data_IF_342682149171
#
_entry.id   IF_342682149171
#
_cell.length_a   1.000
_cell.length_b   1.000
_cell.length_c   1.000
_cell.angle_alpha   90.00
_cell.angle_beta   90.00
_cell.angle_gamma   90.00
#
_symmetry.space_group_name_H-M   'P 1'
#
loop_
_entity.id
_entity.type
_entity.pdbx_description
1 polymer ?
#
# COMPACT_ATOMS: atom_id res chain seq x y z
N UNK A 1 -12.19 1.87 14.43
CA UNK A 1 -12.05 1.26 13.27
C UNK A 1 -12.72 2.60 12.49
N UNK A 2 -11.21 3.43 11.68
CA UNK A 2 -11.82 4.44 10.57
C UNK A 2 -11.83 4.16 9.48
N UNK A 3 -12.70 3.51 9.23
CA UNK A 3 -12.96 3.52 7.67
C UNK A 3 -12.91 4.77 6.37
N UNK A 4 -12.38 4.18 5.27
CA UNK A 4 -11.79 5.12 4.69
C UNK A 4 -13.12 6.33 4.30
N UNK A 5 -14.18 6.22 4.48
CA UNK A 5 -15.88 7.04 5.04
C UNK A 5 -15.73 6.97 6.44
N UNK A 6 -15.82 7.58 7.13
CA UNK A 6 -16.77 8.01 8.44
C UNK A 6 -18.10 7.29 8.13
N UNK A 7 -18.56 7.04 9.21
CA UNK A 7 -19.98 6.23 8.98
C UNK A 7 -21.10 7.40 9.03
N UNK A 8 -20.65 8.74 9.29
CA UNK A 8 -21.49 9.95 8.85
C UNK A 8 -21.52 10.09 7.55
N UNK A 9 -20.22 10.00 6.82
CA UNK A 9 -19.67 10.14 5.06
C UNK A 9 -20.31 9.48 4.73
N UNK A 10 -21.20 7.47 5.03
CA UNK A 10 -21.38 7.36 4.04
C UNK A 10 -22.95 7.37 3.74
N UNK A 11 -23.19 7.78 4.74
CA UNK A 11 -24.79 8.93 4.50
C UNK A 11 -24.85 9.83 3.60
N UNK A 12 -23.92 11.08 3.49
CA UNK A 12 -23.63 11.72 2.25
C UNK A 12 -23.63 11.61 1.38
N UNK A 13 -22.27 10.30 0.99
CA UNK A 13 -22.45 9.29 -0.26
C UNK A 13 -24.02 8.78 -0.74
N UNK A 14 -24.84 8.10 0.12
CA UNK A 14 -26.31 8.00 -0.50
C UNK A 14 -26.71 9.11 -0.98
N UNK A 15 -26.85 10.38 -0.10
CA UNK A 15 -27.53 11.29 -0.27
C UNK A 15 -27.46 11.89 -1.45
N UNK A 16 -25.78 12.04 -1.84
CA UNK A 16 -25.01 12.77 -2.86
C UNK A 16 -25.71 11.73 -4.63
N UNK A 17 -25.24 10.33 -4.09
CA UNK A 17 -25.97 9.70 -5.28
C UNK A 17 -27.33 9.64 -5.62
N UNK A 18 -28.10 9.75 -4.59
CA UNK A 18 -29.59 10.04 -5.01
C UNK A 18 -30.03 11.24 -5.92
N UNK A 19 -29.39 11.95 -5.34
CA UNK A 19 -29.25 13.14 -5.75
C UNK A 19 -28.95 13.50 -7.60
N UNK A 20 -27.91 12.91 -7.39
CA UNK A 20 -27.31 12.84 -8.93
C UNK A 20 -27.96 12.29 -9.56
N UNK A 21 -28.26 10.83 -9.47
CA UNK A 21 -29.35 9.83 -10.78
C UNK A 21 -30.94 10.81 -10.74
N UNK A 22 -31.41 11.81 -9.74
CA UNK A 22 -32.62 12.20 -9.80
C UNK A 22 -32.38 13.22 -11.16
N UNK A 23 -31.17 14.36 -10.62
CA UNK A 23 -30.55 15.16 -11.88
C UNK A 23 -30.29 14.65 -12.84
N UNK A 24 -29.55 13.67 -13.53
CA UNK A 24 -29.47 12.99 -14.25
C UNK A 24 -30.76 12.69 -15.14
N UNK A 25 -32.15 11.48 -14.39
CA UNK A 25 -32.74 11.47 -15.07
C UNK A 25 -33.49 12.35 -15.84
N UNK A 26 -33.59 13.88 -15.27
CA UNK A 26 -34.23 14.89 -15.21
C UNK A 26 -33.48 15.85 -16.81
N UNK A 27 -32.39 15.38 -16.39
CA UNK A 27 -31.23 16.32 -17.79
C UNK A 27 -31.51 15.63 -19.07
N UNK A 28 -31.60 14.16 -18.69
CA UNK A 28 -31.93 13.33 -20.19
C UNK A 28 -33.32 13.41 -20.89
N UNK A 29 -34.35 13.62 -19.67
CA UNK A 29 -35.78 13.95 -20.12
C UNK A 29 -35.94 15.65 -20.48
N UNK A 30 -35.13 16.43 -20.43
CA UNK A 30 -34.62 17.71 -20.79
C UNK A 30 -33.78 17.88 -22.09
N UNK A 31 -33.18 16.88 -22.38
CA UNK A 31 -32.10 16.66 -23.55
C UNK A 31 -31.07 17.71 -23.22
N UNK A 32 -30.25 18.29 -21.68
CA UNK A 32 -29.77 18.87 -21.80
C UNK A 32 -28.58 18.18 -20.73
N UNK A 33 -27.19 18.40 -21.26
CA UNK A 33 -25.93 18.00 -20.63
C UNK A 33 -26.03 18.53 -19.42
N UNK A 34 -25.94 17.68 -18.12
CA UNK A 34 -25.25 18.11 -16.73
C UNK A 34 -24.04 17.34 -16.86
N UNK A 35 -22.80 18.01 -15.78
CA UNK A 35 -21.48 17.28 -15.33
C UNK A 35 -21.73 16.33 -14.32
N UNK A 36 -22.89 15.76 -13.64
CA UNK A 36 -23.30 14.61 -12.72
C UNK A 36 -23.22 13.70 -14.12
N UNK A 37 -22.83 13.76 -15.57
CA UNK A 37 -23.15 12.28 -15.89
C UNK A 37 -21.48 11.99 -16.12
N UNK A 38 -20.69 12.48 -15.64
CA UNK A 38 -19.44 12.15 -15.66
C UNK A 38 -18.75 11.72 -14.13
N UNK A 39 -19.28 12.08 -13.26
CA UNK A 39 -19.68 11.56 -12.07
C UNK A 39 -20.58 9.95 -11.88
N UNK A 40 -21.10 10.00 -12.41
CA UNK A 40 -22.07 9.04 -12.80
C UNK A 40 -20.92 7.66 -13.59
N UNK A 41 -20.99 8.29 -14.83
CA UNK A 41 -19.32 7.45 -15.56
C UNK A 41 -18.22 6.84 -14.32
N UNK A 42 -17.89 7.71 -14.35
CA UNK A 42 -16.63 7.41 -13.23
C UNK A 42 -17.36 6.11 -12.26
N UNK A 43 -18.19 6.39 -11.34
CA UNK A 43 -18.63 5.29 -10.42
C UNK A 43 -19.00 4.13 -10.84
N UNK A 44 -19.87 4.13 -12.34
CA UNK A 44 -19.74 3.15 -12.93
C UNK A 44 -18.77 1.91 -13.87
N UNK A 45 -17.95 3.01 -13.99
CA UNK A 45 -16.33 2.41 -14.72
C UNK A 45 -15.91 2.00 -13.47
N UNK A 46 -15.70 2.65 -12.37
CA UNK A 46 -14.75 1.95 -11.41
C UNK A 46 -15.50 1.14 -10.44
N UNK A 47 -16.75 0.38 -10.21
CA UNK A 47 -17.83 0.07 -9.94
C UNK A 47 -17.50 -1.56 -10.56
N UNK A 48 -17.73 -1.36 -12.08
CA UNK A 48 -17.53 -2.32 -12.79
C UNK A 48 -16.13 -3.24 -12.77
N UNK A 49 -15.15 -1.97 -12.91
CA UNK A 49 -13.68 -2.74 -12.71
C UNK A 49 -13.37 -3.53 -11.65
N UNK A 50 -14.41 -2.93 -10.49
CA UNK A 50 -14.59 -3.46 -8.92
C UNK A 50 -14.77 -4.93 -9.32
N UNK A 51 -15.76 -5.30 -9.84
CA UNK A 51 -16.31 -5.95 -10.20
C UNK A 51 -15.45 -7.36 -11.23
N UNK A 52 -15.08 -7.09 -11.42
CA UNK A 52 -14.31 -7.54 -12.67
C UNK A 52 -12.68 -8.48 -11.92
N UNK A 53 -12.49 -7.38 -11.54
CA UNK A 53 -10.65 -7.70 -10.77
C UNK A 53 -10.84 -7.90 -9.32
N UNK A 54 -10.71 -8.79 -9.22
CA UNK A 54 -10.53 -9.76 -7.73
C UNK A 54 -9.61 -8.84 -7.16
N UNK A 55 -10.13 -7.68 -6.55
CA UNK A 55 -9.40 -6.48 -6.13
C UNK A 55 -9.58 -6.47 -4.89
N UNK A 56 -7.76 -5.75 -4.79
CA UNK A 56 -7.46 -5.17 -3.52
C UNK A 56 -7.68 -3.76 -2.79
N UNK A 57 -8.18 -3.53 -1.89
CA UNK A 57 -8.23 -2.55 -1.85
C UNK A 57 -7.24 -1.29 -2.49
N UNK A 58 -6.21 -1.43 -2.42
CA UNK A 58 -5.19 -0.28 -3.14
C UNK A 58 -5.66 -0.19 -4.83
N UNK A 59 -6.08 -1.00 -5.25
CA UNK A 59 -6.33 -1.14 -6.71
C UNK A 59 -8.22 -0.76 -6.87
N UNK A 60 -8.68 -0.51 -6.00
CA UNK A 60 -10.20 0.15 -6.28
C UNK A 60 -10.02 1.85 -5.86
N UNK A 61 -8.46 2.34 -6.03
CA UNK A 61 -8.03 4.07 -5.66
C UNK A 61 -9.03 4.51 -6.62
N UNK A 62 -9.53 4.06 -7.87
CA UNK A 62 -10.40 5.39 -9.14
C UNK A 62 -11.65 5.16 -8.80
N UNK A 63 -12.23 4.14 -7.30
CA UNK A 63 -13.77 4.45 -7.10
C UNK A 63 -13.96 5.25 -5.84
N UNK A 64 -12.44 5.89 -5.55
CA UNK A 64 -12.25 6.79 -3.93
C UNK A 64 -13.03 8.08 -4.64
N UNK A 65 -12.42 9.01 -5.49
CA UNK A 65 -12.65 9.61 -5.72
C UNK A 65 -14.00 10.56 -5.97
N UNK A 66 -14.56 9.48 -6.89
CA UNK A 66 -16.18 10.06 -7.39
C UNK A 66 -17.02 9.46 -5.81
N UNK A 67 -16.61 8.73 -5.16
CA UNK A 67 -17.44 8.68 -3.66
C UNK A 67 -17.00 9.50 -2.79
N UNK A 68 -15.89 9.99 -2.86
CA UNK A 68 -15.27 11.67 -2.06
C UNK A 68 -16.41 12.93 -2.91
N UNK A 69 -16.76 12.98 -4.12
CA UNK A 69 -17.35 13.94 -5.37
C UNK A 69 -18.94 13.49 -4.56
N UNK A 70 -19.59 12.41 -4.52
CA UNK A 70 -20.87 12.02 -4.19
C UNK A 70 -20.45 12.41 -2.64
N UNK A 71 -20.20 12.28 -1.75
CA UNK A 71 -19.97 13.25 -0.56
C UNK A 71 -20.24 14.28 -0.52
N UNK A 72 -19.55 15.15 -1.23
CA UNK A 72 -19.26 16.17 -0.62
C UNK A 72 -20.74 17.27 -1.89
N UNK A 73 -21.39 16.49 -2.33
CA UNK A 73 -22.41 16.67 -3.18
C UNK A 73 -23.53 16.60 -2.42
N UNK A 74 -23.49 15.40 -1.75
CA UNK A 74 -24.47 14.93 -0.14
C UNK A 74 -24.76 16.04 0.30
N UNK A 75 -23.63 16.54 0.86
CA UNK A 75 -23.28 17.51 1.96
C UNK A 75 -24.08 18.89 1.52
N UNK A 76 -23.41 19.58 0.27
CA UNK A 76 -24.18 20.29 -0.60
C UNK A 76 -25.50 20.53 -0.82
N UNK A 77 -26.15 19.92 -1.30
CA UNK A 77 -27.41 18.93 -1.04
C UNK A 77 -28.07 19.54 0.12
N UNK A 78 -27.52 19.01 0.90
CA UNK A 78 -28.55 19.07 2.40
C UNK A 78 -28.41 20.35 3.32
N UNK A 79 -27.43 21.45 2.93
CA UNK A 79 -26.67 22.80 2.81
C UNK A 79 -28.04 23.71 2.16
N UNK A 80 -27.95 23.36 0.80
CA UNK A 80 -28.92 24.09 -0.13
C UNK A 80 -30.39 23.90 0.60
N UNK A 81 -30.70 22.89 0.93
CA UNK A 81 -32.04 22.34 1.12
C UNK A 81 -32.40 23.14 2.56
N UNK A 82 -31.58 22.99 3.82
CA UNK A 82 -31.29 23.88 5.30
C UNK A 82 -31.59 25.44 4.73
N UNK A 83 -31.01 26.12 3.74
CA UNK A 83 -31.09 27.03 3.42
C UNK A 83 -32.14 27.46 2.84
N UNK A 84 -32.63 26.53 1.76
CA UNK A 84 -33.84 26.96 1.71
C UNK A 84 -35.24 27.55 2.77
N UNK A 85 -35.05 26.68 4.24
CA UNK A 85 -36.04 26.62 5.39
C UNK A 85 -35.43 28.15 5.92
N UNK A 86 -34.19 28.14 6.13
CA UNK A 86 -33.43 29.00 6.96
C UNK A 86 -31.84 29.23 6.38
N UNK A 87 -31.83 30.45 6.15
CA UNK A 87 -30.20 30.89 6.07
C UNK A 87 -29.59 30.63 7.13
N UNK A 88 -29.80 30.65 8.87
CA UNK A 88 -28.89 30.38 9.50
C UNK A 88 -28.40 29.23 9.54
N UNK A 89 -29.59 28.04 9.85
CA UNK A 89 -29.75 26.76 9.89
C UNK A 89 -28.58 25.79 8.83
N UNK A 90 -28.66 26.90 7.06
CA UNK A 90 -27.41 26.11 6.35
C UNK A 90 -26.41 26.86 6.77
N UNK A 91 -26.03 28.00 7.25
CA UNK A 91 -24.77 28.24 7.59
C UNK A 91 -24.37 27.66 8.50
N UNK A 92 -25.28 26.97 9.80
CA UNK A 92 -24.46 26.05 11.31
C UNK A 92 -24.67 24.88 10.81
N UNK A 93 -25.29 23.77 9.84
CA UNK A 93 -24.56 22.65 9.39
C UNK A 93 -23.77 22.61 8.49
N UNK A 94 -23.46 23.71 7.45
CA UNK A 94 -21.94 23.41 7.00
C UNK A 94 -20.47 23.75 7.47
N UNK A 95 -21.02 24.79 8.96
CA UNK A 95 -20.00 24.88 9.94
C UNK A 95 -19.78 23.74 10.76
N UNK A 96 -20.87 23.21 11.31
CA UNK A 96 -20.63 21.89 11.79
C UNK A 96 -19.83 21.05 11.39
N UNK A 97 -20.39 20.59 9.88
CA UNK A 97 -19.91 19.81 8.64
C UNK A 97 -18.71 19.60 8.49
N UNK A 98 -18.17 21.28 8.36
CA UNK A 98 -16.91 21.50 7.94
C UNK A 98 -15.88 21.49 9.63
N UNK A 99 -16.40 21.61 10.67
CA UNK A 99 -15.58 21.12 11.97
C UNK A 99 -15.27 20.05 12.05
N UNK A 100 -16.71 18.97 11.94
CA UNK A 100 -16.22 17.66 12.10
C UNK A 100 -15.71 16.62 11.35
N UNK A 101 -15.62 17.06 9.77
CA UNK A 101 -14.38 16.52 9.22
C UNK A 101 -12.52 17.20 9.09
N UNK A 102 -12.59 18.30 9.40
CA UNK A 102 -11.24 18.91 10.45
C UNK A 102 -10.91 18.53 11.53
N UNK A 103 -11.32 17.82 12.41
CA UNK A 103 -11.92 16.88 13.71
C UNK A 103 -10.98 15.52 12.78
N UNK A 104 -12.22 14.91 12.37
CA UNK A 104 -11.61 13.53 11.37
C UNK A 104 -10.44 13.53 11.10
N UNK A 105 -10.13 14.82 10.38
CA UNK A 105 -8.67 14.46 9.26
C UNK A 105 -7.56 14.63 10.65
N UNK A 106 -7.82 15.26 11.46
CA UNK A 106 -6.44 15.74 12.97
C UNK A 106 -6.35 13.99 13.33
N UNK A 107 -7.41 13.27 13.90
CA UNK A 107 -8.03 12.26 14.31
C UNK A 107 -7.08 11.56 13.67
N UNK A 108 -7.42 11.16 11.99
CA UNK A 108 -6.90 10.17 11.01
C UNK A 108 -4.98 10.17 11.32
N UNK A 109 -4.34 11.84 10.85
CA UNK A 109 -2.98 11.98 10.84
C UNK A 109 -2.70 11.64 11.94
N UNK A 110 -3.20 12.07 13.47
CA UNK A 110 -2.42 11.25 14.58
C UNK A 110 -2.69 9.90 14.70
N UNK A 111 -3.22 8.78 14.01
CA UNK A 111 -3.16 7.27 13.99
C UNK A 111 -2.57 7.12 13.04
N UNK A 112 -2.56 7.55 11.96
CA UNK A 112 -1.94 7.14 10.51
C UNK A 112 -0.39 7.39 11.01
N UNK A 113 0.25 8.44 11.81
CA UNK A 113 1.67 8.84 12.27
C UNK A 113 2.30 8.12 13.18
N UNK A 114 0.94 7.41 14.59
CA UNK A 114 1.63 6.72 15.16
C UNK A 114 1.19 5.32 15.03
N UNK A 115 0.13 4.64 14.94
CA UNK A 115 -0.54 3.60 15.18
C UNK A 115 -0.31 2.76 13.78
N UNK A 116 -0.58 3.39 12.87
CA UNK A 116 -0.46 2.52 11.43
C UNK A 116 0.86 2.45 10.75
N UNK A 117 1.30 3.68 11.12
CA UNK A 117 3.44 3.09 10.94
C UNK A 117 3.42 2.12 11.80
N UNK A 118 2.99 1.21 13.01
CA UNK A 118 3.50 0.70 13.31
C UNK A 118 2.76 -1.05 12.54
N UNK A 119 1.86 -0.79 12.69
CA UNK A 119 0.98 -1.65 12.32
C UNK A 119 1.35 -2.09 10.88
N UNK A 120 1.69 -1.49 9.92
CA UNK A 120 2.03 -1.39 8.56
C UNK A 120 3.62 -1.94 8.16
N UNK A 121 4.35 -1.62 9.75
CA UNK A 121 5.95 -1.72 9.55
C UNK A 121 6.25 -3.18 8.72
N UNK A 122 5.51 -4.48 9.58
CA UNK A 122 5.23 -6.05 9.23
C UNK A 122 4.79 -6.18 7.74
N UNK A 123 3.84 -5.03 7.37
CA UNK A 123 3.52 -5.25 5.65
C UNK A 123 4.67 -5.04 4.46
N UNK A 124 5.31 -3.76 5.29
CA UNK A 124 6.18 -2.92 4.37
C UNK A 124 7.85 -3.72 4.60
N UNK A 125 7.39 -4.85 5.85
CA UNK A 125 8.76 -5.12 5.89
C UNK A 125 10.18 -4.50 6.37
N UNK A 126 9.64 -3.36 7.03
CA UNK A 126 10.11 -3.01 7.82
C UNK A 126 11.65 -3.82 7.88
N UNK A 127 12.75 -3.04 8.10
CA UNK A 127 14.26 -3.17 8.63
C UNK A 127 15.06 -4.17 7.22
N UNK A 128 14.45 -4.50 6.00
CA UNK A 128 14.77 -5.26 4.88
C UNK A 128 16.23 -4.20 4.56
N UNK A 129 15.62 -3.45 4.32
CA UNK A 129 16.85 -2.24 4.05
C UNK A 129 17.74 -2.26 5.01
N UNK A 130 17.86 -2.18 5.66
CA UNK A 130 18.90 -2.15 6.84
C UNK A 130 19.95 -4.09 6.98
N UNK A 131 19.13 -5.05 6.62
CA UNK A 131 19.60 -6.48 6.53
C UNK A 131 20.19 -6.14 5.01
N UNK A 132 19.84 -5.73 4.16
CA UNK A 132 20.59 -5.70 3.08
C UNK A 132 21.56 -5.13 3.07
N UNK A 133 21.65 -4.05 3.44
CA UNK A 133 22.95 -2.83 3.67
C UNK A 133 23.98 -3.46 4.46
N UNK A 134 23.46 -3.93 5.58
CA UNK A 134 24.99 -5.05 6.68
C UNK A 134 24.76 -6.59 6.09
N UNK A 135 24.14 -6.60 5.54
CA UNK A 135 24.66 -8.43 4.65
C UNK A 135 25.57 -7.92 3.60
N UNK A 136 25.25 -7.00 2.40
CA UNK A 136 26.28 -6.38 1.74
C UNK A 136 27.91 -5.69 2.69
N UNK A 137 27.73 -5.55 3.43
CA UNK A 137 28.88 -5.15 4.18
C UNK A 137 29.89 -6.25 4.73
N UNK A 138 29.07 -7.26 5.41
CA UNK A 138 29.68 -8.24 6.03
C UNK A 138 29.95 -9.36 4.79
N UNK A 139 28.85 -9.48 3.74
CA UNK A 139 29.87 -10.16 2.55
C UNK A 139 31.29 -9.59 2.06
N UNK A 140 31.64 -8.08 2.01
CA UNK A 140 32.74 -7.25 1.61
C UNK A 140 33.90 -7.89 3.00
N UNK A 141 32.97 -7.95 4.24
CA UNK A 141 34.20 -7.92 5.53
C UNK A 141 35.09 -9.53 4.87
N UNK A 142 33.52 -10.74 4.96
CA UNK A 142 34.05 -12.15 5.14
C UNK A 142 34.55 -12.42 3.55
N UNK A 143 34.78 -11.49 2.75
CA UNK A 143 35.04 -12.67 1.29
C UNK A 143 33.66 -13.68 0.54
N UNK A 144 32.68 -12.94 1.26
CA UNK A 144 31.49 -13.74 1.00
C UNK A 144 31.38 -13.03 -0.57
N UNK A 145 30.54 -13.91 -1.22
CA UNK A 145 30.30 -13.74 -2.84
C UNK A 145 28.40 -14.15 -2.20
N UNK A 146 28.14 -14.75 -1.94
CA UNK A 146 26.37 -15.06 -1.90
C UNK A 146 25.58 -14.14 -0.56
N UNK A 147 24.78 -13.86 -1.39
CA UNK A 147 23.34 -13.58 0.49
C UNK A 147 22.22 -14.03 -0.48
N UNK A 148 21.47 -14.91 0.65
CA UNK A 148 20.41 -15.93 0.38
C UNK A 148 19.20 -15.39 1.31
N UNK A 149 18.25 -14.28 0.43
CA UNK A 149 16.91 -13.76 1.07
C UNK A 149 15.93 -15.10 1.26
N UNK A 150 14.94 -15.18 2.38
CA UNK A 150 13.46 -15.38 2.52
C UNK A 150 13.06 -14.76 1.34
N UNK A 151 11.64 -15.50 1.16
CA UNK A 151 10.67 -15.01 0.02
C UNK A 151 10.16 -14.03 0.72
N UNK A 152 9.82 -13.75 1.09
CA UNK A 152 8.85 -12.59 2.25
C UNK A 152 9.79 -11.56 1.81
N UNK A 153 11.00 -11.17 1.91
CA UNK A 153 11.76 -10.33 1.54
C UNK A 153 11.45 -9.35 0.39
N UNK A 154 10.93 -10.03 -0.64
CA UNK A 154 10.31 -9.66 -2.20
C UNK A 154 11.17 -9.07 -3.09
N UNK A 155 11.50 -9.98 -4.22
CA UNK A 155 12.63 -9.75 -4.75
C UNK A 155 12.80 -8.15 -5.55
N UNK A 156 12.14 -7.43 -5.86
CA UNK A 156 11.70 -6.31 -6.33
C UNK A 156 12.16 -5.19 -5.10
N UNK A 157 12.39 -5.49 -3.71
CA UNK A 157 13.45 -4.67 -2.62
C UNK A 157 14.06 -4.96 -2.58
N UNK A 158 15.13 -6.41 -2.79
CA UNK A 158 16.06 -6.76 -2.90
C UNK A 158 17.09 -5.91 -4.05
N UNK A 159 16.32 -5.77 -5.51
CA UNK A 159 17.07 -5.03 -6.24
C UNK A 159 16.79 -3.46 -6.05
N UNK A 160 16.11 -2.81 -5.33
CA UNK A 160 15.96 -1.76 -5.21
C UNK A 160 16.93 -1.04 -4.06
N UNK A 161 17.31 -1.94 -2.65
CA UNK A 161 17.83 -1.78 -1.67
C UNK A 161 19.70 -1.71 -1.83
N UNK A 162 19.75 -3.38 -2.80
CA UNK A 162 21.21 -3.20 -3.54
C UNK A 162 21.95 -2.47 -4.60
N UNK A 163 21.11 -2.08 -5.48
CA UNK A 163 21.21 -0.31 -6.19
C UNK A 163 21.71 -1.62 -7.32
N UNK A 164 20.94 -2.47 -7.35
CA UNK A 164 21.51 -3.25 -8.63
C UNK A 164 20.88 -2.51 -10.35
N UNK A 165 21.31 -1.75 -10.84
CA UNK A 165 21.42 -1.48 -12.18
C UNK A 165 20.49 -2.64 -13.57
N UNK A 166 19.14 -1.65 -13.76
CA UNK A 166 18.63 -2.65 -14.96
C UNK A 166 18.89 -3.81 -15.69
N UNK A 167 20.32 -2.97 -16.33
CA UNK A 167 20.73 -3.12 -17.37
C UNK A 167 21.76 -4.87 -16.78
N UNK A 168 22.37 -4.64 -15.39
CA UNK A 168 22.74 -5.70 -14.45
C UNK A 168 22.36 -6.58 -14.06
N UNK A 169 21.31 -6.32 -14.07
CA UNK A 169 20.47 -7.61 -13.28
C UNK A 169 19.47 -8.35 -14.92
N UNK A 170 19.32 -7.47 -16.16
CA UNK A 170 18.97 -8.36 -16.89
C UNK A 170 20.38 -9.11 -17.32
N UNK A 171 21.40 -8.58 -17.11
CA UNK A 171 22.52 -9.68 -17.93
C UNK A 171 23.08 -10.42 -16.99
N UNK A 172 22.09 -10.47 -15.81
CA UNK A 172 22.74 -11.71 -14.51
C UNK A 172 21.84 -12.33 -13.61
N UNK A 173 20.27 -12.62 -14.15
CA UNK A 173 19.22 -12.85 -13.50
C UNK A 173 19.26 -14.21 -14.34
N UNK A 174 18.92 -15.01 -13.04
CA UNK A 174 18.24 -16.32 -13.60
C UNK A 174 16.30 -16.94 -12.85
N UNK A 175 15.80 -17.59 -13.26
CA UNK A 175 14.84 -17.63 -13.08
C UNK A 175 14.33 -19.36 -13.32
N UNK A 176 13.89 -19.83 -11.70
CA UNK A 176 13.49 -21.29 -11.80
C UNK A 176 12.09 -21.63 -12.49
N UNK A 177 11.25 -20.48 -11.90
CA UNK A 177 9.67 -20.36 -12.69
C UNK A 177 9.33 -18.63 -12.87
N UNK A 178 9.07 -18.50 -14.12
CA UNK A 178 8.93 -16.77 -14.33
C UNK A 178 7.65 -16.68 -13.80
N UNK A 179 7.09 -15.67 -13.58
CA UNK A 179 8.22 -14.07 -13.72
C UNK A 179 9.22 -13.96 -12.57
N UNK A 180 9.42 -14.68 -11.64
CA UNK A 180 9.83 -14.02 -9.79
C UNK A 180 11.48 -14.63 -10.21
N UNK A 181 12.39 -14.33 -10.32
CA UNK A 181 13.90 -14.48 -10.66
C UNK A 181 13.95 -15.23 -9.50
N UNK A 182 15.01 -16.43 -9.47
CA UNK A 182 15.86 -16.90 -8.83
C UNK A 182 17.14 -16.62 -7.77
N UNK A 183 17.80 -15.89 -8.82
CA UNK A 183 19.00 -14.92 -8.34
C UNK A 183 18.99 -14.03 -9.22
N UNK A 184 20.14 -12.74 -9.09
CA UNK A 184 20.98 -11.77 -9.52
C UNK A 184 21.90 -11.76 -9.03
N UNK A 185 23.22 -10.92 -10.33
CA UNK A 185 23.65 -10.43 -9.03
C UNK A 185 24.32 -9.10 -9.20
N UNK A 186 24.27 -8.04 -7.90
CA UNK A 186 24.92 -6.99 -7.81
C UNK A 186 26.15 -6.20 -8.68
N UNK A 187 25.79 -4.98 -8.45
CA UNK A 187 27.43 -4.55 -9.02
C UNK A 187 28.72 -4.57 -8.22
N UNK A 188 28.62 -5.35 -6.86
CA UNK A 188 30.06 -5.72 -6.32
C UNK A 188 30.21 -7.32 -6.38
N UNK A 189 29.77 -7.79 -7.40
CA UNK A 189 29.74 -8.98 -8.03
C UNK A 189 29.11 -9.84 -6.49
N UNK A 190 27.83 -9.69 -5.74
CA UNK A 190 27.89 -10.29 -5.28
C UNK A 190 26.36 -11.18 -5.37
N UNK A 191 26.10 -12.60 -5.48
CA UNK A 191 24.91 -12.90 -5.80
C UNK A 191 23.93 -13.08 -4.75
N UNK A 192 22.98 -12.47 -5.14
CA UNK A 192 21.88 -12.52 -3.89
C UNK A 192 20.55 -13.66 -4.74
N UNK A 193 20.48 -14.39 -3.97
CA UNK A 193 19.09 -15.80 -3.94
C UNK A 193 18.10 -15.06 -3.07
N UNK A 194 16.84 -15.02 -4.07
CA UNK A 194 15.64 -14.41 -4.19
C UNK A 194 14.90 -15.47 -2.89
N UNK A 195 15.31 -16.71 -2.64
CA UNK A 195 14.54 -17.56 -1.62
C UNK A 195 15.76 -18.80 -0.93
N UNK A 196 15.57 -18.88 -0.04
CA UNK A 196 16.33 -19.96 0.95
C UNK A 196 16.04 -21.48 0.96
N UNK A 197 17.34 -21.86 -0.32
CA UNK A 197 17.39 -23.39 0.79
C UNK A 197 17.44 -24.30 1.28
N UNK A 198 16.15 -24.43 2.10
CA UNK A 198 16.33 -25.53 3.77
C UNK A 198 17.81 -26.16 3.82
N UNK A 199 17.17 -27.08 2.74
CA UNK A 199 17.59 -28.46 2.87
C UNK A 199 19.42 -28.49 2.47
N UNK A 200 19.90 -26.88 1.97
CA UNK A 200 21.51 -26.85 1.63
C UNK A 200 21.84 -25.38 2.65
N UNK A 201 21.66 -25.33 3.68
CA UNK A 201 21.98 -23.81 4.00
C UNK A 201 23.87 -24.41 4.10
N UNK A 202 24.28 -23.62 3.68
CA UNK A 202 25.44 -23.29 3.49
C UNK A 202 26.74 -22.14 4.15
N UNK A 203 27.46 -22.23 4.99
CA UNK A 203 28.77 -21.48 5.53
C UNK A 203 29.42 -20.49 4.81
N UNK A 204 29.03 -20.29 3.53
CA UNK A 204 29.22 -20.06 2.35
C UNK A 204 28.78 -18.69 1.76
N UNK A 205 27.69 -18.34 2.57
CA UNK A 205 26.58 -17.46 2.27
C UNK A 205 25.84 -16.94 3.59
N UNK A 206 25.40 -15.44 3.73
CA UNK A 206 24.76 -14.72 4.40
C UNK A 206 23.16 -14.87 4.18
N UNK A 207 22.48 -15.17 5.23
CA UNK A 207 21.02 -15.54 5.14
C UNK A 207 20.20 -14.12 5.73
N UNK A 208 18.89 -13.65 4.76
CA UNK A 208 18.32 -12.37 5.51
C UNK A 208 16.92 -13.70 5.60
N UNK A 209 16.85 -13.74 7.12
CA UNK A 209 15.35 -14.77 7.41
C UNK A 209 14.50 -14.02 8.11
N UNK A 210 13.09 -14.51 8.37
CA UNK A 210 12.66 -14.14 8.92
C UNK A 210 12.51 -14.37 10.77
N UNK A 211 11.87 -14.14 11.98
CA UNK A 211 12.11 -14.08 12.96
C UNK A 211 11.93 -15.72 13.14
N UNK A 212 10.65 -16.14 12.51
CA UNK A 212 10.54 -17.76 12.55
C UNK A 212 11.44 -18.66 12.27
N UNK A 213 12.47 -18.21 11.66
CA UNK A 213 13.73 -19.36 11.23
C UNK A 213 14.53 -19.33 11.87
N UNK A 214 14.46 -18.52 12.91
CA UNK A 214 15.96 -17.90 13.86
C UNK A 214 16.42 -19.29 14.38
N UNK A 215 15.59 -20.18 14.53
CA UNK A 215 15.91 -21.65 15.31
C UNK A 215 16.51 -22.20 14.35
N UNK A 216 16.43 -22.64 13.08
CA UNK A 216 17.39 -23.15 11.78
C UNK A 216 18.61 -22.76 11.98
N UNK A 217 19.17 -21.40 12.17
CA UNK A 217 20.47 -21.01 12.09
C UNK A 217 20.92 -20.77 13.09
N UNK A 218 20.71 -21.08 14.49
CA UNK A 218 21.54 -19.97 15.48
C UNK A 218 22.48 -21.22 16.05
N UNK A 219 22.36 -22.26 15.85
CA UNK A 219 24.33 -23.00 16.39
C UNK A 219 24.82 -22.64 15.26
N UNK A 220 24.84 -22.77 13.77
CA UNK A 220 25.86 -22.11 12.94
C UNK A 220 26.27 -20.99 12.38
N UNK A 221 25.42 -19.64 13.16
CA UNK A 221 25.33 -18.71 12.36
C UNK A 221 24.89 -17.61 13.77
N UNK A 222 25.71 -16.39 13.50
CA UNK A 222 25.43 -15.06 14.76
C UNK A 222 24.43 -14.25 13.92
N UNK A 223 23.22 -14.26 14.47
CA UNK A 223 22.28 -13.50 13.97
C UNK A 223 22.18 -11.98 14.37
N UNK A 224 21.76 -11.22 13.96
CA UNK A 224 21.62 -9.72 14.01
C UNK A 224 20.77 -9.44 13.72
N UNK A 225 20.05 -9.35 14.71
CA UNK A 225 18.10 -8.62 14.67
C UNK A 225 17.94 -7.38 14.03
N UNK A 226 17.15 -6.94 13.13
CA UNK A 226 16.75 -5.92 12.56
C UNK A 226 14.83 -6.07 12.23
N UNK A 227 14.27 -5.75 13.28
CA UNK A 227 12.96 -5.53 13.69
C UNK A 227 12.37 -6.98 13.86
N UNK A 228 11.60 -7.33 12.57
CA UNK A 228 11.41 -9.31 12.66
C UNK A 228 11.78 -9.79 11.44
N UNK A 229 13.40 -9.14 11.36
CA UNK A 229 14.06 -9.66 10.47
C UNK A 229 15.85 -10.07 11.37
N UNK A 230 16.44 -10.85 10.73
CA UNK A 230 17.55 -11.23 11.19
C UNK A 230 18.39 -11.43 9.98
N UNK A 231 19.92 -10.75 10.34
CA UNK A 231 20.83 -11.56 9.34
C UNK A 231 21.91 -12.31 9.86
N UNK A 232 21.78 -13.77 8.85
CA UNK A 232 22.60 -14.79 10.02
C UNK A 232 23.93 -14.42 9.21
N UNK A 233 25.04 -14.27 9.51
CA UNK A 233 26.50 -14.46 9.71
C UNK A 233 27.32 -15.65 9.94
N UNK A 234 27.92 -16.69 9.07
CA UNK A 234 28.71 -17.26 9.52
C UNK A 234 30.08 -17.12 10.84
N UNK A 235 29.74 -18.76 11.34
CA UNK A 235 30.40 -18.02 12.68
C UNK A 235 31.90 -18.47 12.55
#
# INVERSE_FOLDING_TARGET
>A
PWGLFYDIGRLFILIGIVCMLYRLIRSVRQHVFCWEFFLFAQLMGGGITSLLVTARMHQINDLYIPLVLCEAYGIWKCSCFLKGKSQSLGRIFTGCTTAFFLICLVLFQKDYYTKYAETTNAYFSQGVEDCVAYSMKQCKTLGLTTISAEKATQWPRLLLYTRTLPSQYLATVTYDVAPAPAAFTTADGIRVNTRINYDTISTDSIYIIYYTEVDLFKDRFTLTPFYDWYVAVPK
#
